data_IF_007077760523
#
_entry.id   IF_007077760523
#
_cell.length_a   1.000
_cell.length_b   1.000
_cell.length_c   1.000
_cell.angle_alpha   90.00
_cell.angle_beta   90.00
_cell.angle_gamma   90.00
#
_symmetry.space_group_name_H-M   'P 1'
#
loop_
_entity.id
_entity.type
_entity.pdbx_description
1 polymer ?
#
# COMPACT_ATOMS: atom_id res chain seq x y z
N UNK A 1 1.05 7.73 12.60
CA UNK A 1 0.20 7.95 10.70
C UNK A 1 0.53 7.04 9.59
N UNK A 2 1.49 6.32 9.82
CA UNK A 2 1.89 5.37 8.59
C UNK A 2 0.78 3.47 9.30
N UNK A 3 1.07 2.95 10.22
CA UNK A 3 0.50 2.08 10.58
C UNK A 3 -1.23 2.00 10.55
N UNK A 4 -1.35 3.54 10.55
CA UNK A 4 -3.15 3.63 10.53
C UNK A 4 -3.65 3.48 8.92
N UNK A 5 -3.10 3.92 7.82
CA UNK A 5 -3.36 4.27 6.67
C UNK A 5 -2.88 2.37 6.35
N UNK A 6 -1.60 1.83 7.00
CA UNK A 6 -1.41 -0.08 6.53
C UNK A 6 -3.03 -0.11 6.68
N UNK A 7 -3.57 -0.26 8.01
CA UNK A 7 -4.94 -1.17 8.38
C UNK A 7 -6.31 -0.58 7.27
N UNK A 8 -5.96 0.30 6.48
CA UNK A 8 -7.41 0.44 6.06
C UNK A 8 -6.64 -0.27 4.44
N UNK A 9 -5.74 -0.79 3.95
CA UNK A 9 -5.66 -2.14 2.74
C UNK A 9 -5.70 -2.80 3.12
N UNK A 10 -6.93 -3.64 2.13
CA UNK A 10 -6.71 -4.85 2.71
C UNK A 10 -5.45 -6.34 2.48
N UNK A 11 -5.52 -7.34 3.07
CA UNK A 11 -4.53 -8.02 2.97
C UNK A 11 -3.40 -8.07 1.88
N UNK A 12 -4.40 -8.36 1.12
CA UNK A 12 -2.98 -8.30 -0.33
C UNK A 12 -2.21 -7.31 -0.96
N UNK A 13 -3.15 -6.36 -0.70
CA UNK A 13 -2.69 -4.83 -1.11
C UNK A 13 -1.73 -4.70 -0.03
N UNK A 14 -2.14 -4.67 1.10
CA UNK A 14 -0.75 -4.69 2.31
C UNK A 14 0.76 -5.39 2.01
N UNK A 15 0.31 -6.89 1.41
CA UNK A 15 1.37 -7.53 1.63
C UNK A 15 2.16 -7.24 0.16
N UNK A 16 1.47 -7.20 -0.61
CA UNK A 16 2.71 -6.24 -2.14
C UNK A 16 3.09 -4.94 -2.22
N UNK A 17 2.40 -3.80 -1.01
CA UNK A 17 2.91 -2.60 -1.13
C UNK A 17 4.46 -2.96 -0.08
N UNK A 18 3.67 -3.44 1.05
CA UNK A 18 5.05 -3.60 1.77
C UNK A 18 6.37 -4.14 1.26
N UNK A 19 5.91 -5.61 0.50
CA UNK A 19 7.22 -6.31 -0.04
C UNK A 19 7.68 -5.60 -1.21
N UNK A 20 7.03 -4.76 -1.91
CA UNK A 20 7.74 -3.63 -2.56
C UNK A 20 8.42 -2.61 -2.55
N UNK A 21 8.27 -1.98 -1.38
CA UNK A 21 8.24 -0.86 -0.86
C UNK A 21 8.61 -0.33 0.45
N UNK A 22 8.69 -1.10 1.04
CA UNK A 22 8.70 -1.15 2.87
C UNK A 22 9.50 -2.26 3.57
N UNK A 23 10.25 -2.77 2.35
CA UNK A 23 11.36 -3.60 2.98
C UNK A 23 12.93 -3.35 2.50
N UNK A 24 13.75 -3.73 3.07
CA UNK A 24 15.09 -3.58 2.33
C UNK A 24 15.64 -3.88 1.05
N UNK A 25 14.60 -5.38 1.22
CA UNK A 25 15.46 -6.20 -0.11
C UNK A 25 13.88 -6.23 -0.62
N UNK A 26 13.51 -5.39 -1.72
CA UNK A 26 12.33 -5.32 -2.31
C UNK A 26 11.70 -6.40 -3.68
N UNK A 27 10.95 -7.70 -3.55
CA UNK A 27 10.15 -8.25 -4.53
C UNK A 27 9.91 -7.82 -5.43
N UNK A 28 10.67 -8.22 -6.76
CA UNK A 28 9.90 -7.99 -7.91
C UNK A 28 8.48 -8.30 -8.11
N UNK A 29 8.12 -7.76 -9.23
CA UNK A 29 6.16 -7.99 -10.00
C UNK A 29 6.51 -9.29 -10.24
N UNK A 30 7.65 -9.52 -10.74
CA UNK A 30 7.52 -11.73 -10.85
C UNK A 30 8.00 -12.25 -10.16
N UNK A 31 8.73 -12.23 -8.71
CA UNK A 31 8.31 -13.31 -7.51
C UNK A 31 6.91 -13.19 -7.10
N UNK A 32 6.46 -11.79 -6.88
CA UNK A 32 4.86 -11.70 -6.41
C UNK A 32 3.96 -12.11 -7.49
N UNK A 33 4.14 -11.90 -8.42
CA UNK A 33 3.10 -12.72 -9.77
C UNK A 33 2.99 -14.68 -9.13
N UNK A 34 4.29 -14.65 -8.89
CA UNK A 34 4.60 -16.71 -8.93
C UNK A 34 4.06 -16.47 -7.06
N UNK A 35 4.16 -15.61 -6.36
CA UNK A 35 3.90 -15.63 -4.87
C UNK A 35 2.11 -15.74 -4.99
N UNK A 36 1.85 -14.60 -5.46
CA UNK A 36 0.33 -14.76 -5.94
C UNK A 36 -0.49 -15.40 -6.42
N UNK A 37 0.19 -16.38 -7.60
CA UNK A 37 -0.57 -16.85 -8.83
C UNK A 37 -1.44 -15.69 -9.63
N UNK A 38 -1.05 -14.70 -10.26
CA UNK A 38 -1.57 -13.90 -11.27
C UNK A 38 -0.43 -13.27 -11.88
N UNK A 39 -1.29 -12.40 -12.64
CA UNK A 39 -0.03 -11.59 -13.72
C UNK A 39 0.69 -10.67 -13.06
N UNK A 40 1.90 -10.46 -13.51
CA UNK A 40 2.23 -9.33 -13.33
C UNK A 40 2.08 -8.01 -13.71
N UNK A 41 1.27 -7.38 -14.17
CA UNK A 41 0.04 -6.81 -14.50
C UNK A 41 -1.29 -6.73 -13.13
N UNK A 42 -1.67 -8.00 -13.05
CA UNK A 42 -2.52 -7.80 -11.66
C UNK A 42 -1.29 -7.16 -10.61
N UNK A 43 -0.58 -7.35 -10.53
CA UNK A 43 0.25 -7.42 -9.20
C UNK A 43 0.60 -5.70 -9.34
N UNK A 44 1.09 -5.33 -10.54
CA UNK A 44 0.95 -3.91 -10.82
C UNK A 44 -0.18 -2.96 -10.69
N UNK A 45 -1.55 -3.29 -10.69
CA UNK A 45 -2.27 -2.63 -10.41
C UNK A 45 -3.08 -3.11 -8.90
N UNK A 46 -2.56 -3.84 -8.33
CA UNK A 46 -2.55 -4.34 -7.08
C UNK A 46 -1.89 -3.18 -6.35
N UNK A 47 -0.60 -2.77 -6.72
CA UNK A 47 0.22 -1.74 -6.37
C UNK A 47 0.01 -0.41 -6.07
N UNK A 48 -0.59 0.24 -7.78
CA UNK A 48 -1.10 1.08 -7.92
C UNK A 48 -2.14 2.02 -6.89
N UNK A 49 -3.39 0.64 -7.05
CA UNK A 49 -4.52 1.03 -6.15
C UNK A 49 -4.30 0.83 -4.37
N UNK A 50 -3.06 0.03 -3.98
CA UNK A 50 -2.78 0.37 -2.44
C UNK A 50 -2.46 1.40 -2.28
N UNK A 51 -1.19 2.08 -3.34
CA UNK A 51 -0.60 3.04 -2.83
C UNK A 51 -1.29 4.32 -3.36
N UNK A 52 -2.69 4.28 -4.00
CA UNK A 52 -3.90 5.72 -3.90
C UNK A 52 -4.58 5.55 -2.69
N UNK A 53 -4.81 4.18 -2.46
CA UNK A 53 -5.36 4.37 -0.82
C UNK A 53 -5.00 5.14 -0.03
N UNK A 54 -3.58 4.48 0.40
CA UNK A 54 -2.72 5.02 1.63
C UNK A 54 -2.62 6.41 1.38
N UNK A 55 -1.84 7.15 -0.13
CA UNK A 55 -2.15 8.58 -0.07
C UNK A 55 -3.35 9.34 0.78
N UNK A 56 -4.32 8.56 0.13
CA UNK A 56 -5.92 9.21 0.71
C UNK A 56 -5.46 9.48 1.87
N UNK A 57 -5.50 7.70 2.25
CA UNK A 57 -5.59 8.23 4.20
C UNK A 57 -4.75 9.01 4.91
N UNK A 58 -3.40 8.71 4.62
CA UNK A 58 -2.35 9.34 5.01
C UNK A 58 -2.70 11.04 4.60
N UNK A 59 -3.44 11.79 3.45
CA UNK A 59 -3.62 12.62 3.36
C UNK A 59 -4.93 13.38 3.70
N UNK A 60 -5.87 12.42 4.50
CA UNK A 60 -7.35 12.76 5.27
C UNK A 60 -7.04 12.77 6.92
N UNK A 61 -5.87 11.97 7.14
CA UNK A 61 -5.55 12.03 8.63
C UNK A 61 -4.65 13.37 9.06
N UNK A 62 -3.91 13.66 7.63
CA UNK A 62 -3.53 15.18 8.09
C UNK A 62 -4.08 16.08 7.95
N UNK A 63 -4.88 16.17 7.17
CA UNK A 63 -6.41 17.57 7.62
C UNK A 63 -6.77 17.25 8.66
N UNK A 64 -7.91 16.13 9.37
CA UNK A 64 -8.39 16.15 10.11
C UNK A 64 -6.91 16.78 11.80
N UNK A 65 -6.19 16.34 11.51
CA UNK A 65 -5.12 16.87 12.55
C UNK A 65 -4.70 18.32 12.55
N UNK A 66 -4.82 19.08 11.50
CA UNK A 66 -4.71 20.03 11.29
C UNK A 66 -6.26 21.03 11.77
N UNK A 67 -7.12 20.33 11.91
CA UNK A 67 -8.51 21.25 11.26
C UNK A 67 -9.14 20.98 13.91
N UNK A 68 -8.35 20.03 14.28
CA UNK A 68 -8.42 19.50 15.73
C UNK A 68 -7.30 20.49 16.33
N UNK A 69 -6.55 21.01 15.94
CA UNK A 69 -5.79 21.78 16.99
C UNK A 69 -5.92 23.61 16.34
N UNK A 70 -7.68 23.79 15.90
CA UNK A 70 -8.04 25.09 15.63
C UNK A 70 -8.79 25.46 16.57
#
# INVERSE_FOLDING_TARGET
MLMIALKNLDERERRILTQRRLVDDPLTLDELSKSFGISRERVRQVEVRAFEKLRKVVKNINYKSKNVNQ
#
